data_IF_007522640221
#
_entry.id   IF_007522640221
#
_cell.length_a   1.000
_cell.length_b   1.000
_cell.length_c   1.000
_cell.angle_alpha   90.00
_cell.angle_beta   90.00
_cell.angle_gamma   90.00
#
_symmetry.space_group_name_H-M   'P 1'
#
loop_
_entity.id
_entity.type
_entity.pdbx_description
1 polymer ?
#
# COMPACT_ATOMS: atom_id res chain seq x y z
N UNK A 1 38.27 -8.86 1.83
CA UNK A 1 37.31 -9.10 2.73
C UNK A 1 35.75 -9.11 1.92
N UNK A 2 34.88 -10.16 1.16
CA UNK A 2 33.85 -9.69 0.82
C UNK A 2 32.84 -9.22 1.92
N UNK A 3 32.38 -7.66 0.91
CA UNK A 3 31.48 -7.00 2.46
C UNK A 3 29.94 -7.48 1.83
N UNK A 4 29.91 -8.78 2.55
CA UNK A 4 28.41 -9.13 2.43
C UNK A 4 27.20 -8.07 2.32
N UNK A 5 26.60 -7.80 1.60
CA UNK A 5 25.67 -7.27 1.28
C UNK A 5 24.70 -8.04 2.19
N UNK A 6 24.02 -7.08 3.22
CA UNK A 6 23.37 -7.01 4.11
C UNK A 6 21.67 -6.00 3.89
N UNK A 7 20.68 -6.39 4.25
CA UNK A 7 19.79 -5.17 4.19
C UNK A 7 20.03 -3.57 4.86
N UNK A 8 20.50 -3.63 6.02
CA UNK A 8 21.32 -2.82 6.10
C UNK A 8 21.83 -1.50 5.45
N UNK A 9 23.09 -2.39 5.15
CA UNK A 9 24.06 -2.02 3.79
C UNK A 9 23.76 -1.31 2.77
N UNK A 10 22.17 -1.91 2.33
CA UNK A 10 21.65 -1.44 1.27
C UNK A 10 20.39 -0.49 1.17
N UNK A 11 20.41 0.09 2.56
CA UNK A 11 19.48 1.25 2.83
C UNK A 11 18.14 0.79 3.47
N UNK A 12 18.13 -0.28 4.34
CA UNK A 12 16.68 -1.13 4.95
C UNK A 12 17.12 -1.78 6.10
N UNK A 13 17.01 -0.60 6.92
CA UNK A 13 17.41 -1.24 8.39
C UNK A 13 15.88 -1.61 9.01
N UNK A 14 16.24 -2.97 9.33
CA UNK A 14 15.05 -3.86 9.83
C UNK A 14 14.65 -3.30 11.40
N UNK A 15 15.93 -3.29 11.65
CA UNK A 15 15.45 -2.78 13.80
C UNK A 15 15.40 -1.50 13.89
N UNK A 16 15.87 -0.43 12.64
CA UNK A 16 15.57 0.88 12.92
C UNK A 16 14.40 1.26 12.56
N UNK A 17 13.63 0.29 11.67
CA UNK A 17 12.58 0.39 11.09
C UNK A 17 11.39 0.10 11.95
N UNK A 18 11.81 -0.92 12.88
CA UNK A 18 11.06 -1.49 13.23
C UNK A 18 11.12 -0.78 14.73
N UNK A 19 11.99 -0.37 15.45
CA UNK A 19 11.79 0.86 16.56
C UNK A 19 11.14 2.40 16.06
N UNK A 20 11.32 2.91 15.03
CA UNK A 20 10.40 3.72 14.27
C UNK A 20 8.93 3.61 14.42
N UNK A 21 8.60 2.53 13.81
CA UNK A 21 7.06 1.64 13.80
C UNK A 21 6.19 1.77 15.13
N UNK A 22 7.32 1.06 16.14
CA UNK A 22 6.96 0.85 17.41
C UNK A 22 6.93 2.16 18.32
N UNK A 23 7.31 2.99 17.84
CA UNK A 23 7.58 4.31 18.30
C UNK A 23 5.94 5.56 17.90
N UNK A 24 6.02 5.40 17.00
CA UNK A 24 4.82 5.57 15.96
C UNK A 24 3.19 5.09 16.61
N UNK A 25 3.12 3.65 16.86
CA UNK A 25 2.29 3.25 17.37
C UNK A 25 2.03 3.35 18.84
N UNK A 26 3.33 3.66 19.53
CA UNK A 26 3.30 4.03 20.96
C UNK A 26 2.21 5.46 21.27
N UNK A 27 2.73 6.42 20.11
CA UNK A 27 1.63 7.49 19.98
C UNK A 27 0.26 7.30 19.47
N UNK A 28 0.19 6.46 19.13
CA UNK A 28 -1.71 6.65 18.26
C UNK A 28 -2.38 5.79 19.34
N UNK A 29 -2.15 5.02 21.12
CA UNK A 29 -2.63 4.44 21.98
C UNK A 29 -3.66 4.91 22.05
N UNK A 30 -3.89 6.46 22.07
CA UNK A 30 -5.96 7.07 21.98
C UNK A 30 -6.37 7.36 21.02
N UNK A 31 -6.27 6.92 20.09
CA UNK A 31 -7.23 7.35 19.02
C UNK A 31 -7.89 6.17 18.38
N UNK A 32 -8.15 5.23 19.22
CA UNK A 32 -8.92 4.18 19.04
C UNK A 32 -10.17 4.09 19.61
N UNK A 33 -11.20 3.45 18.94
CA UNK A 33 -12.93 3.83 19.07
C UNK A 33 -13.30 2.71 20.19
N UNK A 34 -13.99 2.76 20.86
CA UNK A 34 -14.49 1.92 22.35
C UNK A 34 -15.27 0.71 21.67
N UNK A 35 -14.46 -0.40 22.07
CA UNK A 35 -15.27 -1.71 21.68
C UNK A 35 -16.87 -2.06 21.50
N UNK A 36 -17.25 -2.54 20.81
CA UNK A 36 -19.11 -2.63 20.19
C UNK A 36 -19.27 -1.20 19.46
N UNK A 37 -18.77 -0.37 19.04
CA UNK A 37 -18.95 0.65 17.99
C UNK A 37 -18.32 0.88 16.68
N UNK A 38 -18.91 1.07 15.15
CA UNK A 38 -18.19 0.70 14.01
C UNK A 38 -16.93 1.78 14.25
N UNK A 39 -16.03 0.91 13.50
CA UNK A 39 -14.18 1.03 14.24
C UNK A 39 -13.51 1.00 14.75
N UNK A 40 -14.17 0.25 15.79
CA UNK A 40 -13.06 -0.22 17.10
C UNK A 40 -12.16 -1.37 16.45
N UNK A 41 -11.13 -1.21 17.12
CA UNK A 41 -9.78 -1.94 16.58
C UNK A 41 -10.63 -3.79 17.35
N UNK A 42 -10.28 -4.97 16.19
CA UNK A 42 -10.20 -5.92 16.20
C UNK A 42 -8.89 -6.66 16.16
N UNK A 43 -8.23 -7.15 17.43
CA UNK A 43 -7.34 -7.65 17.64
C UNK A 43 -6.73 -9.09 16.95
N UNK A 44 -5.92 -9.46 16.11
CA UNK A 44 -5.64 -10.79 14.96
C UNK A 44 -4.19 -10.88 15.32
N UNK A 45 -4.06 -11.58 16.13
CA UNK A 45 -2.83 -12.08 15.96
C UNK A 45 -1.73 -12.54 15.38
N UNK A 46 -0.65 -11.68 15.04
CA UNK A 46 0.13 -12.10 13.78
C UNK A 46 -0.91 -11.83 12.26
N UNK A 47 -1.63 -11.05 12.42
CA UNK A 47 -2.39 -10.61 10.81
C UNK A 47 -1.85 -9.47 10.49
N UNK A 48 -2.12 -9.31 9.24
CA UNK A 48 -1.42 -8.32 7.66
C UNK A 48 -2.87 -7.02 7.69
N UNK A 49 -2.40 -6.42 8.11
CA UNK A 49 -4.03 -5.77 7.86
C UNK A 49 -4.72 -5.01 9.55
N UNK A 50 -5.02 -4.33 9.42
CA UNK A 50 -6.29 -3.72 9.97
C UNK A 50 -7.86 -4.49 10.09
N UNK A 51 -8.24 -4.70 11.45
CA UNK A 51 -9.32 -5.35 11.31
C UNK A 51 -10.20 -4.02 12.15
N UNK A 52 -11.27 -3.65 12.39
CA UNK A 52 -12.19 -2.78 12.62
C UNK A 52 -13.81 -3.64 12.94
N UNK A 53 -14.63 -3.39 13.65
CA UNK A 53 -16.53 -3.51 13.76
C UNK A 53 -16.94 -2.89 12.89
N UNK A 54 -17.53 -3.59 12.14
CA UNK A 54 -18.74 -3.14 11.03
C UNK A 54 -20.18 -3.32 11.68
N UNK A 55 -20.95 -3.24 12.34
CA UNK A 55 -21.81 -3.91 12.18
C UNK A 55 -21.73 -5.16 12.94
N UNK A 56 -22.81 -6.13 12.25
CA UNK A 56 -22.56 -7.44 11.45
C UNK A 56 -21.83 -8.41 11.46
N UNK A 57 -20.27 -7.23 11.01
CA UNK A 57 -19.56 -7.64 9.82
C UNK A 57 -18.15 -7.07 10.49
N UNK A 58 -16.94 -7.62 10.05
CA UNK A 58 -15.78 -6.88 10.74
C UNK A 58 -15.03 -6.63 9.03
N UNK A 59 -14.44 -5.29 8.73
CA UNK A 59 -13.97 -5.09 7.46
C UNK A 59 -12.56 -5.06 8.53
N UNK A 60 -11.68 -5.43 7.18
CA UNK A 60 -10.24 -5.57 6.77
C UNK A 60 -9.87 -3.93 6.05
N UNK A 61 -8.49 -3.81 6.37
CA UNK A 61 -8.05 -3.02 5.38
C UNK A 61 -6.66 -3.15 5.34
N UNK A 62 -5.82 -2.90 4.75
CA UNK A 62 -4.17 -3.23 4.32
C UNK A 62 -3.89 -2.20 3.46
N UNK A 63 -2.94 -1.36 3.23
CA UNK A 63 -2.22 -0.19 2.72
C UNK A 63 -0.62 -0.65 2.50
N UNK A 64 -0.27 -0.77 1.40
CA UNK A 64 0.98 -0.59 0.88
C UNK A 64 1.74 -0.23 -0.74
N UNK A 65 2.87 -0.23 -0.87
CA UNK A 65 3.58 0.71 -1.86
C UNK A 65 3.98 -0.08 -2.97
N UNK A 66 4.44 0.43 -4.54
CA UNK A 66 5.17 -0.66 -5.27
C UNK A 66 6.56 -0.39 -4.33
N UNK A 67 6.93 0.29 -4.05
CA UNK A 67 7.89 0.28 -3.75
C UNK A 67 9.34 0.85 -4.74
N UNK A 68 10.71 -0.05 -4.83
CA UNK A 68 11.57 -0.26 -5.77
C UNK A 68 11.74 -0.45 -6.82
N UNK A 69 10.12 -1.72 -7.49
CA UNK A 69 9.78 -1.88 -9.08
C UNK A 69 9.66 -0.58 -9.35
N UNK A 70 9.01 0.95 -9.34
CA UNK A 70 8.52 1.59 -9.64
C UNK A 70 10.19 2.20 -10.27
N UNK A 71 11.34 2.11 -9.88
CA UNK A 71 12.86 2.78 -10.01
C UNK A 71 12.95 1.88 -11.44
N UNK A 72 12.99 0.63 -11.32
CA UNK A 72 13.11 -0.33 -12.70
C UNK A 72 12.21 0.23 -13.63
N UNK A 73 10.83 0.35 -13.75
CA UNK A 73 9.59 0.51 -14.55
C UNK A 73 9.57 1.60 -15.37
N UNK A 74 10.58 2.59 -14.43
CA UNK A 74 10.89 3.79 -14.81
C UNK A 74 12.28 3.75 -16.12
N UNK A 75 13.53 3.40 -15.12
CA UNK A 75 14.71 3.08 -15.81
C UNK A 75 14.10 2.56 -17.48
N UNK A 76 13.29 1.49 -17.44
CA UNK A 76 12.87 0.81 -18.61
C UNK A 76 12.01 1.09 -19.64
N UNK A 77 10.91 2.28 -18.76
CA UNK A 77 10.08 3.04 -19.50
C UNK A 77 8.58 2.15 -19.66
N UNK A 78 8.42 1.37 -19.00
CA UNK A 78 7.55 0.04 -18.56
C UNK A 78 6.49 0.59 -17.45
N UNK A 79 5.54 1.01 -17.46
CA UNK A 79 4.26 1.02 -16.51
C UNK A 79 3.15 0.06 -16.54
N UNK A 80 3.21 -0.71 -17.43
CA UNK A 80 2.09 -1.58 -17.41
C UNK A 80 1.35 -2.86 -16.81
N UNK A 81 2.50 -2.68 -15.74
CA UNK A 81 1.97 -3.98 -14.35
C UNK A 81 2.19 -3.32 -13.04
N UNK A 82 2.78 -1.55 -13.26
CA UNK A 82 2.53 -1.62 -12.07
C UNK A 82 1.87 -1.31 -11.20
N UNK A 83 0.75 -1.21 -11.70
CA UNK A 83 -0.86 -1.28 -10.88
C UNK A 83 -1.37 -2.56 -10.54
N UNK A 84 -0.94 -3.42 -10.65
CA UNK A 84 -1.52 -5.30 -10.98
C UNK A 84 -0.57 -5.20 -9.43
N UNK A 85 1.24 -5.14 -9.64
CA UNK A 85 2.19 -5.07 -8.34
C UNK A 85 1.44 -4.54 -7.49
N UNK A 86 1.03 -2.95 -7.15
CA UNK A 86 -0.05 -2.79 -6.35
C UNK A 86 -1.34 -3.00 -5.56
N UNK A 87 -1.68 -3.87 -6.71
CA UNK A 87 -3.01 -4.31 -5.99
C UNK A 87 -2.93 -5.40 -5.14
N UNK A 88 -2.05 -6.03 -5.61
CA UNK A 88 -1.80 -7.56 -5.09
C UNK A 88 -1.03 -7.54 -4.19
N UNK A 89 -0.31 -6.33 -3.39
CA UNK A 89 0.95 -6.42 -2.40
C UNK A 89 -0.38 -5.88 -1.65
N UNK A 90 -1.26 -5.12 -1.48
CA UNK A 90 -2.54 -4.91 -0.70
C UNK A 90 -3.49 -5.94 -0.50
N UNK A 91 -4.01 -7.01 -1.66
CA UNK A 91 -4.92 -7.91 -1.67
C UNK A 91 -4.63 -9.06 -1.04
N UNK A 92 -3.14 -9.33 -1.15
CA UNK A 92 -2.40 -10.59 -0.49
C UNK A 92 -2.85 -10.18 0.95
N UNK A 93 -2.79 -9.33 1.28
CA UNK A 93 -2.46 -9.21 2.83
C UNK A 93 -3.98 -8.94 3.79
N UNK A 94 -4.72 -8.63 2.74
CA UNK A 94 -6.09 -9.07 2.94
C UNK A 94 -6.57 -10.34 3.32
N UNK A 95 -6.00 -11.32 2.06
CA UNK A 95 -6.23 -12.66 2.07
C UNK A 95 -5.52 -13.80 3.21
N UNK A 96 -4.37 -13.16 3.67
CA UNK A 96 -3.83 -13.20 5.28
C UNK A 96 -4.91 -13.39 5.90
N UNK A 97 -5.59 -12.31 6.18
CA UNK A 97 -6.61 -12.59 7.32
C UNK A 97 -8.23 -13.26 6.81
N UNK A 98 -7.90 -14.14 5.73
CA UNK A 98 -9.86 -14.63 5.38
C UNK A 98 -10.30 -13.19 5.13
N UNK A 99 -9.78 -12.34 4.90
CA UNK A 99 -11.29 -11.33 4.00
C UNK A 99 -11.49 -11.98 2.20
N UNK A 100 -12.58 -10.79 2.10
CA UNK A 100 -12.61 -10.56 0.31
C UNK A 100 -12.45 -9.58 -0.08
N UNK A 101 -11.36 -8.62 -0.71
CA UNK A 101 -11.16 -7.64 -0.96
C UNK A 101 -12.18 -7.35 -1.60
N UNK A 102 -13.17 -5.86 -1.80
CA UNK A 102 -14.01 -5.45 -2.72
C UNK A 102 -13.73 -3.77 -2.47
N UNK A 103 -12.58 -2.97 -1.97
CA UNK A 103 -12.65 -2.16 -2.84
C UNK A 103 -11.45 -1.47 -2.69
N UNK A 104 -10.40 -0.81 -3.33
CA UNK A 104 -9.30 -0.40 -3.53
C UNK A 104 -9.56 1.17 -4.12
N UNK A 105 -8.50 1.40 -3.25
CA UNK A 105 -7.98 3.20 -3.48
C UNK A 105 -6.44 3.34 -3.67
N UNK A 106 -6.21 4.03 -4.64
CA UNK A 106 -4.81 4.73 -5.02
C UNK A 106 -4.04 5.61 -4.82
N UNK A 107 -2.78 5.91 -4.71
CA UNK A 107 -2.23 6.91 -4.17
C UNK A 107 -0.95 7.26 -4.86
N UNK A 108 -1.12 8.51 -6.09
CA UNK A 108 -0.36 8.77 -7.24
C UNK A 108 0.48 9.56 -6.47
N UNK A 109 2.20 9.70 -6.83
CA UNK A 109 2.67 10.68 -6.17
C UNK A 109 3.76 10.97 -7.27
N UNK A 110 4.24 12.00 -8.07
CA UNK A 110 4.66 12.55 -9.27
C UNK A 110 5.64 13.60 -9.36
N UNK A 111 6.73 13.88 -9.49
CA UNK A 111 7.42 15.22 -9.62
C UNK A 111 6.77 16.36 -10.32
N UNK A 112 6.55 15.61 -11.76
CA UNK A 112 5.81 16.02 -13.02
C UNK A 112 4.83 15.40 -13.43
N UNK A 113 3.70 15.58 -13.57
CA UNK A 113 2.52 14.85 -14.49
C UNK A 113 3.07 14.35 -16.11
N UNK A 114 2.62 13.36 -16.37
CA UNK A 114 2.86 12.71 -17.71
C UNK A 114 1.78 11.94 -17.99
N UNK A 115 0.69 12.18 -18.88
CA UNK A 115 -0.45 11.33 -19.25
C UNK A 115 -0.31 10.28 -20.39
N UNK A 116 0.99 10.33 -20.48
CA UNK A 116 1.28 8.49 -21.42
C UNK A 116 1.53 7.81 -20.34
N UNK A 117 2.57 8.28 -19.13
CA UNK A 117 2.39 7.17 -17.91
C UNK A 117 1.00 6.87 -16.81
N UNK A 118 0.34 8.11 -16.63
CA UNK A 118 -1.13 7.90 -15.68
C UNK A 118 -1.92 7.03 -17.00
N UNK A 119 -1.77 7.00 -17.99
CA UNK A 119 -2.61 6.33 -18.98
C UNK A 119 -2.15 4.85 -18.55
N UNK A 120 -0.69 4.72 -18.96
CA UNK A 120 -0.50 2.93 -18.74
C UNK A 120 -0.83 2.82 -17.16
N UNK A 121 -0.43 3.27 -16.18
CA UNK A 121 -0.60 2.98 -14.27
C UNK A 121 -2.04 2.86 -14.68
N UNK A 122 -2.99 3.58 -15.14
CA UNK A 122 -4.76 3.83 -14.87
C UNK A 122 -4.56 2.41 -15.58
N UNK A 123 -4.56 2.04 -16.66
CA UNK A 123 -4.48 0.79 -17.48
C UNK A 123 -4.10 -0.22 -16.73
N UNK A 124 -3.21 -0.66 -16.24
CA UNK A 124 -3.02 -1.30 -15.40
C UNK A 124 -3.80 -2.03 -13.85
N UNK A 125 -4.02 -0.46 -13.62
CA UNK A 125 -4.76 -0.49 -12.08
C UNK A 125 -6.11 -0.97 -12.34
N UNK A 126 -6.64 -0.86 -13.50
CA UNK A 126 -7.96 -1.06 -14.49
C UNK A 126 -8.03 -3.11 -14.45
N UNK A 127 -6.73 -3.52 -15.27
CA UNK A 127 -6.69 -4.99 -15.34
C UNK A 127 -6.34 -5.38 -14.14
N UNK A 128 -5.63 -4.71 -12.82
CA UNK A 128 -5.64 -5.56 -11.63
C UNK A 128 -6.70 -5.46 -10.71
N UNK A 129 -8.22 -4.35 -10.92
CA UNK A 129 -9.45 -4.34 -10.29
C UNK A 129 -9.89 -6.07 -11.14
N UNK A 130 -9.80 -5.75 -12.48
CA UNK A 130 -10.87 -6.81 -13.32
C UNK A 130 -9.93 -8.42 -12.68
N UNK A 131 -8.46 -8.09 -12.16
CA UNK A 131 -8.10 -9.76 -12.14
C UNK A 131 -8.54 -10.23 -10.48
N UNK A 132 -8.66 -9.16 -9.85
CA UNK A 132 -9.21 -9.35 -8.01
C UNK A 132 -10.63 -9.32 -7.60
N UNK A 133 -11.26 -9.06 -9.11
CA UNK A 133 -12.63 -8.84 -8.87
C UNK A 133 -13.23 -7.52 -7.57
N UNK A 134 -12.39 -6.35 -7.83
CA UNK A 134 -12.29 -5.26 -6.43
C UNK A 134 -12.58 -3.97 -7.43
N UNK A 135 -13.87 -3.47 -6.75
CA UNK A 135 -14.04 -1.83 -7.24
C UNK A 135 -12.75 -0.52 -6.71
N UNK A 136 -11.97 -0.36 -8.15
CA UNK A 136 -11.19 0.74 -7.87
C UNK A 136 -12.51 1.95 -7.78
N UNK A 137 -12.73 1.84 -6.31
CA UNK A 137 -13.62 3.57 -5.32
C UNK A 137 -12.85 4.56 -5.35
N UNK A 138 -11.66 5.06 -6.12
CA UNK A 138 -10.97 6.38 -6.36
C UNK A 138 -10.04 6.32 -5.82
N UNK A 139 -9.21 7.20 -6.02
CA UNK A 139 -7.93 7.46 -5.74
C UNK A 139 -7.31 9.36 -5.45
N UNK A 140 -5.90 9.09 -5.42
CA UNK A 140 -5.34 10.61 -5.31
C UNK A 140 -4.40 11.11 -5.91
N UNK A 141 -3.98 11.86 -7.06
CA UNK A 141 -2.98 12.37 -8.01
C UNK A 141 -2.05 13.53 -7.76
N UNK A 142 -0.75 13.30 -6.87
CA UNK A 142 -0.34 14.21 -6.31
C UNK A 142 0.83 15.47 -7.22
N UNK A 143 1.02 16.07 -7.52
CA UNK A 143 2.35 16.55 -8.24
C UNK A 143 3.29 17.52 -7.35
N UNK A 144 4.22 16.71 -6.46
CA UNK A 144 5.20 16.63 -5.62
C UNK A 144 6.70 17.17 -6.38
N UNK A 145 6.79 18.15 -6.50
CA UNK A 145 8.20 18.70 -7.42
C UNK A 145 9.07 19.03 -6.34
N UNK A 146 10.28 17.94 -6.19
CA UNK A 146 11.01 18.61 -5.27
C UNK A 146 10.83 17.86 -3.57
N UNK A 147 9.87 17.10 -3.64
CA UNK A 147 9.25 15.92 -2.52
C UNK A 147 10.29 14.54 -3.33
N UNK A 148 9.03 14.30 -3.97
CA UNK A 148 9.53 13.11 -4.88
C UNK A 148 10.23 12.57 -5.83
N UNK A 149 11.08 12.28 -6.62
CA UNK A 149 11.90 12.10 -7.77
C UNK A 149 11.50 11.66 -9.00
N UNK A 150 10.69 10.51 -8.85
CA UNK A 150 10.27 9.80 -9.74
C UNK A 150 8.56 9.51 -8.99
N UNK A 151 8.12 8.59 -10.25
CA UNK A 151 6.63 8.17 -9.47
C UNK A 151 7.05 7.03 -8.71
N UNK A 152 5.94 7.30 -7.91
CA UNK A 152 5.67 6.63 -6.23
C UNK A 152 3.96 6.30 -7.00
N UNK A 153 3.88 5.29 -6.71
CA UNK A 153 2.17 4.46 -6.97
C UNK A 153 2.17 3.47 -5.37
N UNK A 154 1.02 3.64 -4.11
CA UNK A 154 0.69 2.86 -3.50
C UNK A 154 -0.80 2.69 -3.33
N UNK A 155 -1.48 1.87 -2.63
CA UNK A 155 -3.13 2.22 -2.45
C UNK A 155 -3.29 1.42 -1.13
N UNK A 156 -4.79 1.41 -1.02
CA UNK A 156 -5.44 0.93 0.05
C UNK A 156 -6.42 0.12 -0.43
N UNK A 157 -6.65 -1.94 0.12
CA UNK A 157 -7.58 -2.30 -0.60
C UNK A 157 -8.41 -2.60 0.98
N UNK A 158 -9.65 -2.35 0.83
CA UNK A 158 -10.88 -3.18 1.92
C UNK A 158 -11.68 -4.62 1.61
#
# INVERSE_FOLDING_TARGET
MSDSMDYASSGVDIDLEGAAVASLIGSLQRSTRKPGTPGAPVDLPGGFGGLIEFGSHLLAMATDGVGSKLQIATAVKQWGSVGIDCMAMNVNDLLCVGAEPIAFVDYIAVPKPDPEVHAAVGASLAKACELANVTLAGGETASLPGIVTELDLSGTAL
#
